data_IF_847763469418
#
_entry.id   IF_847763469418
#
_cell.length_a   1.000
_cell.length_b   1.000
_cell.length_c   1.000
_cell.angle_alpha   90.00
_cell.angle_beta   90.00
_cell.angle_gamma   90.00
#
_symmetry.space_group_name_H-M   'P 1'
#
loop_
_entity.id
_entity.type
_entity.pdbx_description
1 polymer ?
#
# COMPACT_ATOMS: atom_id res chain seq x y z
N UNK A 1 3.71 34.87 40.99
CA UNK A 1 2.56 35.07 41.49
C UNK A 1 2.91 35.83 43.24
N UNK A 2 1.59 36.97 43.23
CA UNK A 2 2.22 37.01 44.78
C UNK A 2 2.47 36.49 45.87
N UNK A 3 3.24 37.17 46.81
CA UNK A 3 3.49 36.67 47.92
C UNK A 3 2.06 36.08 48.76
N UNK A 4 0.84 36.74 48.49
CA UNK A 4 -0.11 36.45 49.29
C UNK A 4 -0.86 35.50 48.82
N UNK A 5 -0.71 35.50 47.69
CA UNK A 5 -1.93 34.11 46.49
C UNK A 5 -0.87 33.22 46.75
N UNK A 6 0.31 32.57 47.08
CA UNK A 6 1.09 31.49 47.42
C UNK A 6 0.42 30.96 48.59
N UNK A 7 0.32 32.29 49.40
CA UNK A 7 -0.25 31.43 51.09
C UNK A 7 -1.52 31.41 51.25
N UNK A 8 -2.53 32.01 50.30
CA UNK A 8 -3.90 31.79 50.09
C UNK A 8 -3.86 30.15 49.44
N UNK A 9 -3.21 30.23 47.98
CA UNK A 9 -3.32 28.40 47.48
C UNK A 9 -2.75 27.39 48.72
N UNK A 10 -1.51 27.64 49.86
CA UNK A 10 -1.36 26.79 50.23
C UNK A 10 -2.78 26.74 51.43
N UNK A 11 -3.05 27.37 51.78
CA UNK A 11 -3.82 27.15 52.69
C UNK A 11 -5.08 26.94 52.11
N UNK A 12 -5.75 26.95 51.09
CA UNK A 12 -6.77 25.63 50.53
C UNK A 12 -6.52 24.31 50.07
N UNK A 13 -5.25 24.45 49.83
CA UNK A 13 -4.50 22.99 49.47
C UNK A 13 -4.33 22.21 50.69
N UNK A 14 -4.34 22.78 52.14
CA UNK A 14 -4.45 22.42 53.40
C UNK A 14 -5.29 21.54 53.22
N UNK A 15 -6.53 22.60 53.19
CA UNK A 15 -8.08 22.17 53.43
C UNK A 15 -9.02 21.41 52.70
N UNK A 16 -8.29 20.98 51.37
CA UNK A 16 -8.65 20.01 50.51
C UNK A 16 -7.88 18.75 50.74
N UNK A 17 -6.88 18.96 51.18
CA UNK A 17 -6.21 17.55 51.83
C UNK A 17 -6.61 16.97 53.02
N UNK A 18 -7.41 17.82 54.20
CA UNK A 18 -7.95 17.56 55.01
C UNK A 18 -9.25 16.74 54.64
N UNK A 19 -10.18 17.66 54.02
CA UNK A 19 -11.34 16.76 53.70
C UNK A 19 -11.58 15.96 53.07
N UNK A 20 -10.35 15.66 52.22
CA UNK A 20 -10.86 14.31 50.90
C UNK A 20 -9.80 13.52 50.93
N UNK A 21 -8.54 13.62 51.81
CA UNK A 21 -7.81 12.63 51.82
C UNK A 21 -7.65 11.43 53.80
N UNK A 22 -8.82 11.98 54.09
CA UNK A 22 -9.33 10.90 55.22
C UNK A 22 -7.96 11.21 56.59
N UNK A 23 -7.26 12.24 56.53
CA UNK A 23 -5.84 12.31 57.64
C UNK A 23 -4.43 11.72 56.48
N UNK A 24 -4.84 11.64 55.32
CA UNK A 24 -3.40 10.92 54.88
C UNK A 24 -2.61 12.19 53.80
N UNK A 25 -1.57 12.10 54.21
CA UNK A 25 -0.60 13.15 53.44
C UNK A 25 -1.05 13.00 51.65
N UNK A 26 -0.69 13.73 51.13
CA UNK A 26 -0.74 14.18 49.74
C UNK A 26 0.17 13.77 49.49
N UNK A 27 0.25 12.49 48.49
CA UNK A 27 0.98 11.58 47.75
C UNK A 27 0.61 11.59 46.31
N UNK A 28 1.63 12.06 45.00
CA UNK A 28 0.52 12.20 43.70
C UNK A 28 0.77 10.70 42.78
N UNK A 29 1.54 10.10 43.65
CA UNK A 29 1.79 9.05 42.73
C UNK A 29 0.58 7.92 43.46
N UNK A 30 0.14 7.86 44.60
CA UNK A 30 -0.82 7.59 45.37
C UNK A 30 -1.66 7.54 45.00
N UNK A 31 -2.29 9.32 44.66
CA UNK A 31 -3.78 9.31 44.52
C UNK A 31 -4.03 9.53 42.65
N UNK A 32 -2.85 9.29 42.10
CA UNK A 32 -3.23 8.70 40.45
C UNK A 32 -3.18 7.08 40.25
N UNK A 33 -2.81 6.64 41.23
CA UNK A 33 -3.38 4.90 41.08
C UNK A 33 -4.75 4.62 41.88
N UNK A 34 -4.58 4.93 42.61
CA UNK A 34 -6.21 5.43 43.52
C UNK A 34 -7.61 5.74 42.33
N UNK A 35 -7.25 7.02 41.87
CA UNK A 35 -8.39 7.13 40.97
C UNK A 35 -8.40 6.46 39.52
N UNK A 36 -7.01 5.57 39.32
CA UNK A 36 -6.81 5.10 37.78
C UNK A 36 -8.02 3.57 38.59
N UNK A 37 -7.80 2.72 39.72
CA UNK A 37 -8.45 1.80 40.00
C UNK A 37 -9.67 2.27 39.93
N UNK A 38 -10.28 3.22 40.83
CA UNK A 38 -11.48 3.63 40.43
C UNK A 38 -12.37 3.60 39.33
N UNK A 39 -11.89 4.10 38.19
CA UNK A 39 -11.65 4.26 37.10
C UNK A 39 -11.63 3.55 36.26
N UNK A 40 -10.89 1.82 36.43
CA UNK A 40 -11.23 0.92 35.71
C UNK A 40 -12.73 -0.06 36.59
N UNK A 41 -12.80 0.10 37.95
CA UNK A 41 -13.67 -0.49 38.61
C UNK A 41 -15.26 -0.12 37.62
N UNK A 42 -14.87 1.36 37.50
CA UNK A 42 -15.78 2.23 37.05
C UNK A 42 -16.49 1.83 35.27
N UNK A 43 -15.45 1.03 34.79
CA UNK A 43 -15.09 0.87 33.35
C UNK A 43 -16.27 -1.11 33.50
N UNK A 44 -15.54 -1.75 34.58
CA UNK A 44 -15.94 -3.09 34.57
C UNK A 44 -17.62 -3.37 35.20
N UNK A 45 -17.99 -1.89 36.13
CA UNK A 45 -19.07 -1.89 36.23
C UNK A 45 -19.75 -1.45 35.14
N UNK A 46 -19.50 -0.84 34.11
CA UNK A 46 -20.35 -0.17 32.98
C UNK A 46 -20.36 -1.44 32.26
N UNK A 47 -19.23 -2.45 31.72
CA UNK A 47 -19.62 -3.50 31.28
C UNK A 47 -20.66 -4.55 31.65
N UNK A 48 -20.51 -4.49 32.83
CA UNK A 48 -21.56 -5.85 33.37
C UNK A 48 -23.39 -4.93 33.88
N UNK A 49 -23.36 -3.94 33.82
CA UNK A 49 -24.92 -3.17 33.44
C UNK A 49 -25.24 -3.29 31.95
N UNK A 50 -24.10 -3.23 30.94
CA UNK A 50 -24.14 -3.25 29.54
C UNK A 50 -24.94 -4.97 29.41
N UNK A 51 -24.59 -5.49 30.02
CA UNK A 51 -24.33 -7.13 29.93
C UNK A 51 -25.93 -7.26 30.53
N UNK A 52 -26.20 -6.83 31.34
CA UNK A 52 -28.01 -6.90 31.96
C UNK A 52 -28.90 -6.35 31.32
N UNK A 53 -28.19 -5.00 30.10
CA UNK A 53 -29.25 -4.37 29.56
C UNK A 53 -29.63 -5.26 28.21
N UNK A 54 -28.44 -5.82 27.54
CA UNK A 54 -28.75 -6.41 26.90
C UNK A 54 -29.71 -7.75 26.66
N UNK A 55 -29.58 -8.31 28.34
CA UNK A 55 -30.93 -9.35 28.72
C UNK A 55 -32.34 -8.76 28.42
N UNK A 56 -32.07 -7.35 29.20
CA UNK A 56 -33.28 -6.96 29.55
C UNK A 56 -33.61 -6.12 28.43
N UNK A 57 -33.09 -6.49 26.84
CA UNK A 57 -33.78 -6.11 25.91
C UNK A 57 -34.14 -7.07 25.30
N UNK A 58 -33.58 -8.48 25.70
CA UNK A 58 -33.81 -9.48 24.73
C UNK A 58 -35.91 -9.87 25.19
N UNK A 59 -35.78 -9.86 26.85
CA UNK A 59 -36.95 -9.81 27.10
C UNK A 59 -38.19 -8.92 27.10
N UNK A 60 -37.66 -7.81 27.00
CA UNK A 60 -38.67 -6.62 27.46
C UNK A 60 -39.46 -6.19 25.40
N UNK A 61 -40.58 -6.29 25.55
CA UNK A 61 -41.01 -5.31 24.17
C UNK A 61 -40.67 -4.30 23.45
N UNK A 62 -40.77 -3.97 22.53
CA UNK A 62 -40.39 -2.50 22.01
C UNK A 62 -41.03 -1.66 22.40
N UNK A 63 -41.08 -0.31 23.54
CA UNK A 63 -40.98 0.51 24.51
C UNK A 63 -41.05 -0.09 25.80
N UNK A 64 -41.52 -0.85 26.33
CA UNK A 64 -41.01 -1.29 27.36
C UNK A 64 -39.70 -0.44 28.06
N UNK A 65 -38.43 -1.54 26.94
CA UNK A 65 -37.39 -1.55 27.52
C UNK A 65 -37.23 -0.35 27.64
N UNK A 66 -37.54 0.97 26.82
CA UNK A 66 -37.10 2.29 27.11
C UNK A 66 -37.58 2.69 28.01
N UNK A 67 -38.50 2.66 28.71
CA UNK A 67 -39.53 3.29 29.84
C UNK A 67 -38.16 2.50 31.26
N UNK A 68 -38.03 1.08 31.04
CA UNK A 68 -37.15 0.92 31.73
C UNK A 68 -36.07 1.55 31.97
N UNK A 69 -35.51 1.52 30.85
CA UNK A 69 -34.06 2.68 31.29
C UNK A 69 -34.16 3.96 31.46
N UNK A 70 -35.34 5.03 31.00
CA UNK A 70 -35.63 6.35 31.25
C UNK A 70 -36.28 6.66 33.09
N UNK A 71 -37.11 5.49 33.23
CA UNK A 71 -37.94 6.06 34.20
C UNK A 71 -37.07 5.15 35.69
N UNK A 72 -36.78 3.82 35.09
CA UNK A 72 -36.03 2.81 36.55
C UNK A 72 -35.17 3.10 36.71
N UNK A 73 -33.94 3.18 35.48
CA UNK A 73 -32.24 2.83 35.45
C UNK A 73 -31.85 4.63 35.81
N UNK A 74 -32.78 5.39 35.28
CA UNK A 74 -32.69 7.03 35.23
C UNK A 74 -31.50 7.26 34.25
N UNK A 75 -31.21 6.46 33.14
CA UNK A 75 -30.51 6.83 32.11
C UNK A 75 -31.20 7.11 30.62
N UNK A 76 -29.95 7.70 29.94
CA UNK A 76 -30.79 8.13 28.76
C UNK A 76 -30.27 6.79 27.45
N UNK A 77 -30.93 6.26 26.75
CA UNK A 77 -31.22 5.23 25.58
C UNK A 77 -29.41 5.28 24.98
N UNK A 78 -29.08 6.57 24.82
CA UNK A 78 -27.67 6.52 23.88
C UNK A 78 -26.93 6.33 25.17
N UNK A 79 -26.67 6.16 26.45
CA UNK A 79 -25.53 5.44 27.13
C UNK A 79 -25.86 4.17 27.25
N UNK A 80 -27.21 3.85 27.19
CA UNK A 80 -27.63 2.20 27.61
C UNK A 80 -27.04 1.38 26.06
N UNK A 81 -27.04 2.63 24.92
CA UNK A 81 -26.94 1.62 23.84
C UNK A 81 -25.64 1.68 23.85
N UNK A 82 -24.51 2.41 23.97
CA UNK A 82 -23.10 2.34 23.93
C UNK A 82 -22.66 1.46 25.07
N UNK A 83 -23.53 1.54 26.17
CA UNK A 83 -22.80 0.58 27.17
C UNK A 83 -22.99 -1.28 26.60
N UNK A 84 -23.90 -1.09 26.25
CA UNK A 84 -24.46 -2.54 25.83
C UNK A 84 -23.52 -3.29 24.25
N UNK A 85 -23.34 -1.73 23.28
CA UNK A 85 -22.52 -2.16 22.60
C UNK A 85 -21.17 -2.84 23.14
N UNK A 86 -20.25 -1.88 24.35
CA UNK A 86 -19.40 -1.94 24.83
C UNK A 86 -19.23 -3.64 25.29
N UNK A 87 -20.72 -3.86 26.07
CA UNK A 87 -20.61 -4.99 26.60
C UNK A 87 -20.50 -6.33 25.64
N UNK A 88 -21.05 -5.96 24.35
CA UNK A 88 -21.34 -7.43 23.70
C UNK A 88 -19.87 -7.08 22.82
N UNK A 89 -19.03 -6.06 22.51
CA UNK A 89 -17.56 -6.47 22.01
C UNK A 89 -16.69 -6.83 22.82
N UNK A 90 -16.47 -6.34 24.61
CA UNK A 90 -15.41 -6.67 24.96
C UNK A 90 -15.69 -7.57 26.13
N UNK A 91 -16.91 -8.42 26.04
CA UNK A 91 -17.01 -9.77 26.89
C UNK A 91 -17.63 -11.00 25.62
N UNK A 92 -17.17 -10.52 24.53
CA UNK A 92 -16.79 -11.97 23.70
C UNK A 92 -15.96 -12.94 23.76
N UNK A 93 -16.28 -13.87 23.46
CA UNK A 93 -15.86 -15.16 23.99
C UNK A 93 -14.38 -14.37 23.52
N UNK A 94 -13.74 -14.02 22.26
CA UNK A 94 -12.23 -13.60 22.02
C UNK A 94 -12.02 -12.85 22.97
N UNK A 95 -12.74 -12.01 23.73
CA UNK A 95 -11.53 -11.35 24.32
C UNK A 95 -12.38 -11.44 25.88
N UNK A 96 -13.08 -12.72 26.42
CA UNK A 96 -13.40 -12.81 27.41
C UNK A 96 -12.42 -12.63 28.80
N UNK A 97 -11.15 -13.33 28.11
CA UNK A 97 -9.83 -13.68 29.32
C UNK A 97 -9.28 -12.11 29.11
N UNK A 98 -9.15 -11.32 28.49
CA UNK A 98 -8.39 -10.42 27.83
C UNK A 98 -8.88 -8.93 28.20
N UNK A 99 -10.29 -8.79 28.73
CA UNK A 99 -10.85 -7.94 29.10
C UNK A 99 -10.60 -6.72 29.83
N UNK A 100 -9.64 -7.41 31.10
CA UNK A 100 -9.07 -7.02 31.94
C UNK A 100 -8.12 -6.17 31.68
N UNK A 101 -6.83 -6.33 31.03
CA UNK A 101 -6.43 -5.88 30.27
C UNK A 101 -6.69 -4.01 29.67
N UNK A 102 -7.88 -4.25 28.82
CA UNK A 102 -8.28 -3.23 28.22
C UNK A 102 -9.35 -2.35 29.58
N UNK A 103 -9.98 -3.10 30.30
CA UNK A 103 -11.11 -2.30 31.38
C UNK A 103 -9.91 -1.17 31.96
N UNK A 104 -8.54 -1.67 32.23
CA UNK A 104 -7.76 -0.38 33.23
C UNK A 104 -8.07 1.04 32.39
N UNK A 105 -8.01 0.91 31.18
CA UNK A 105 -7.63 1.79 30.55
C UNK A 105 -9.03 2.71 30.68
N UNK A 106 -9.42 2.57 31.58
CA UNK A 106 -11.06 3.03 31.88
C UNK A 106 -11.94 3.36 30.63
N UNK A 107 -13.35 3.78 31.31
CA UNK A 107 -14.73 3.99 30.10
C UNK A 107 -14.46 4.72 28.65
N UNK A 108 -13.68 5.66 28.99
CA UNK A 108 -13.92 6.61 27.87
C UNK A 108 -12.71 6.02 26.47
N UNK A 109 -11.65 5.20 27.13
CA UNK A 109 -10.79 4.84 26.11
C UNK A 109 -11.18 3.65 25.88
N UNK A 110 -12.17 2.61 26.38
CA UNK A 110 -12.79 1.75 26.29
C UNK A 110 -14.06 2.36 24.92
N UNK A 111 -14.27 2.93 24.68
CA UNK A 111 -15.36 3.62 23.53
C UNK A 111 -14.95 4.27 22.72
N UNK A 112 -13.39 4.24 22.41
CA UNK A 112 -12.70 4.82 21.22
C UNK A 112 -12.26 3.79 20.71
N UNK A 113 -12.11 2.72 21.46
CA UNK A 113 -11.22 1.25 20.39
C UNK A 113 -12.22 0.20 20.71
N UNK A 114 -13.78 0.60 20.94
CA UNK A 114 -14.94 -0.16 20.30
C UNK A 114 -14.59 -0.67 19.00
N UNK A 115 -14.50 0.47 18.14
CA UNK A 115 -14.92 1.15 16.71
C UNK A 115 -13.54 0.03 15.98
N UNK A 116 -12.59 -0.23 16.80
CA UNK A 116 -11.32 -1.52 16.33
C UNK A 116 -11.59 -2.75 16.23
N UNK A 117 -11.07 -3.95 15.26
CA UNK A 117 -10.93 -5.20 15.14
C UNK A 117 -10.94 -5.97 16.15
N UNK A 118 -12.00 -7.20 16.51
CA UNK A 118 -11.51 -7.95 17.64
C UNK A 118 -9.90 -8.64 17.76
N UNK A 119 -9.36 -8.62 16.57
CA UNK A 119 -8.03 -9.15 16.38
C UNK A 119 -6.92 -8.02 17.01
N UNK A 120 -7.06 -6.55 16.96
CA UNK A 120 -6.32 -5.72 17.10
C UNK A 120 -6.24 -5.80 18.48
N UNK A 121 -7.64 -5.47 19.06
CA UNK A 121 -7.89 -5.80 20.54
C UNK A 121 -7.17 -6.51 21.33
N UNK A 122 -7.29 -8.04 20.73
CA UNK A 122 -6.83 -8.89 21.35
C UNK A 122 -5.60 -9.39 21.11
N UNK A 123 -4.64 -8.50 20.56
CA UNK A 123 -3.18 -8.15 20.39
C UNK A 123 -2.78 -7.74 21.15
N UNK A 124 -3.41 -6.14 21.23
CA UNK A 124 -3.22 -5.07 22.00
C UNK A 124 -2.93 -5.32 23.47
N UNK A 125 -4.32 -6.28 24.10
CA UNK A 125 -3.98 -7.02 25.19
C UNK A 125 -3.50 -8.11 25.96
N UNK A 126 -2.43 -8.92 24.62
CA UNK A 126 -1.34 -9.58 24.80
C UNK A 126 -0.54 -8.49 24.41
N UNK A 127 0.14 -7.72 24.75
CA UNK A 127 0.97 -6.80 24.76
C UNK A 127 1.57 -6.03 23.13
N UNK A 128 1.01 -6.34 22.09
CA UNK A 128 0.90 -6.02 21.05
C UNK A 128 0.31 -4.07 20.90
N UNK A 129 -0.10 -4.36 19.68
CA UNK A 129 0.07 -2.50 19.37
C UNK A 129 -1.35 -2.50 19.06
N UNK A 130 -1.93 -1.63 18.76
CA UNK A 130 -3.64 -0.92 17.65
C UNK A 130 -3.11 0.44 17.68
N UNK A 131 -2.88 0.80 16.23
CA UNK A 131 -2.86 1.76 15.36
C UNK A 131 -1.25 2.26 15.89
N UNK A 132 -0.23 1.35 16.21
CA UNK A 132 0.83 1.47 16.28
C UNK A 132 0.96 2.06 18.09
N UNK A 133 0.28 1.79 18.54
CA UNK A 133 0.19 2.39 20.13
C UNK A 133 0.03 1.20 21.24
N UNK A 134 0.86 1.07 22.02
CA UNK A 134 1.10 -0.01 22.91
C UNK A 134 -0.03 0.29 24.15
N UNK A 135 -0.46 -0.70 25.16
CA UNK A 135 -1.52 -0.58 26.42
C UNK A 135 -0.82 0.52 27.23
N UNK A 136 0.64 0.62 27.90
CA UNK A 136 1.31 1.93 28.61
C UNK A 136 1.00 3.26 27.48
N UNK A 137 1.43 3.91 26.10
CA UNK A 137 1.25 4.77 25.62
C UNK A 137 -0.17 4.86 25.73
N UNK A 138 -1.11 4.03 25.45
CA UNK A 138 -2.69 4.51 25.49
C UNK A 138 -2.94 4.90 26.70
N UNK A 139 -2.52 4.32 28.00
CA UNK A 139 -3.03 4.42 29.42
C UNK A 139 -2.28 5.95 29.72
N UNK A 140 -1.09 6.12 29.55
CA UNK A 140 -0.36 7.90 29.30
C UNK A 140 -0.79 8.65 28.71
N UNK A 141 -1.71 8.52 27.55
CA UNK A 141 -1.99 9.95 26.56
C UNK A 141 -3.93 9.99 26.93
N UNK A 142 -3.70 11.32 26.32
CA UNK A 142 -5.32 11.47 26.62
C UNK A 142 -6.12 11.28 25.84
N UNK A 143 -7.59 11.05 26.09
CA UNK A 143 -8.61 10.11 25.48
C UNK A 143 -8.94 11.29 23.51
N UNK A 144 -8.60 12.40 24.17
CA UNK A 144 -8.55 13.23 22.68
C UNK A 144 -7.82 12.65 21.63
N UNK A 145 -6.44 12.59 21.86
CA UNK A 145 -4.75 12.12 21.12
C UNK A 145 -5.20 10.50 20.83
N UNK A 146 -6.16 9.70 21.74
CA UNK A 146 -5.98 8.52 21.02
C UNK A 146 -7.37 8.50 20.20
N UNK A 147 -8.43 9.41 20.22
CA UNK A 147 -9.33 9.38 19.22
C UNK A 147 -8.73 9.57 18.03
N UNK A 148 -7.70 10.91 17.82
CA UNK A 148 -6.96 11.38 17.01
C UNK A 148 -6.01 10.73 15.86
N UNK A 149 -5.44 9.17 16.50
CA UNK A 149 -4.07 8.91 16.71
C UNK A 149 -5.21 7.42 15.55
N UNK A 150 -6.51 7.08 16.68
CA UNK A 150 -7.66 6.19 15.89
C UNK A 150 -7.58 6.54 14.25
N UNK A 151 -7.73 7.72 14.45
CA UNK A 151 -8.46 8.54 13.08
C UNK A 151 -7.54 8.31 11.93
N UNK A 152 -6.11 9.00 12.25
CA UNK A 152 -5.55 9.24 11.25
C UNK A 152 -5.34 7.22 10.68
N UNK A 153 -5.07 6.73 11.61
CA UNK A 153 -4.41 5.33 11.16
C UNK A 153 -5.70 4.44 10.26
N UNK A 154 -6.81 4.89 10.85
CA UNK A 154 -8.15 4.41 9.92
C UNK A 154 -7.75 5.34 8.16
N UNK A 155 -8.26 6.76 8.22
CA UNK A 155 -7.46 7.29 7.22
C UNK A 155 -6.49 6.74 6.56
N UNK A 156 -4.89 7.13 7.29
CA UNK A 156 -3.91 5.90 6.31
C UNK A 156 -4.11 4.63 5.67
N UNK A 157 -4.86 3.67 6.41
CA UNK A 157 -5.14 2.35 6.16
C UNK A 157 -6.07 2.32 5.03
N UNK A 158 -7.00 3.25 5.06
CA UNK A 158 -8.32 3.48 3.69
C UNK A 158 -7.61 4.08 2.16
N UNK A 159 -6.59 5.14 2.74
CA UNK A 159 -5.53 5.57 2.14
C UNK A 159 -4.36 4.47 0.84
N UNK A 160 -4.36 3.28 1.60
CA UNK A 160 -3.10 2.12 1.18
C UNK A 160 -4.19 1.93 0.85
N UNK A 161 -5.46 1.14 0.97
CA UNK A 161 -6.17 0.45 0.25
C UNK A 161 -6.73 0.60 -0.85
N UNK A 162 -7.43 2.06 -1.08
CA UNK A 162 -7.40 2.77 -2.49
C UNK A 162 -6.59 2.79 -3.12
N UNK A 163 -4.94 3.05 -2.85
CA UNK A 163 -4.02 2.74 -3.90
C UNK A 163 -4.03 1.59 -4.53
N UNK A 164 -4.00 0.47 -3.52
CA UNK A 164 -3.56 -0.83 -3.64
C UNK A 164 -5.10 -1.11 -4.81
N UNK A 165 -6.20 -0.62 -4.69
CA UNK A 165 -7.89 -0.89 -5.31
C UNK A 165 -7.21 -0.24 -6.66
N UNK A 166 -6.75 0.92 -6.90
CA UNK A 166 -6.21 1.70 -8.08
C UNK A 166 -4.94 0.68 -8.82
N UNK A 167 -3.66 0.61 -7.99
CA UNK A 167 -2.83 -0.38 -8.75
C UNK A 167 -3.36 -2.14 -9.49
N UNK A 168 -4.12 -2.47 -8.41
CA UNK A 168 -5.07 -3.59 -9.16
C UNK A 168 -5.94 -3.46 -10.25
N UNK A 169 -6.47 -2.35 -10.34
CA UNK A 169 -7.00 -2.27 -11.35
C UNK A 169 -5.90 -1.67 -12.66
N UNK A 170 -5.34 -1.29 -13.04
CA UNK A 170 -4.23 -0.63 -13.47
C UNK A 170 -3.53 -2.17 -13.68
N UNK A 171 -3.52 -2.55 -12.95
CA UNK A 171 -3.00 -4.53 -12.96
C UNK A 171 -3.92 -5.12 -14.19
N UNK A 172 -4.75 -5.28 -13.95
CA UNK A 172 -6.20 -5.58 -14.74
C UNK A 172 -6.40 -5.16 -16.02
N UNK A 173 -6.29 -4.24 -16.25
CA UNK A 173 -5.98 -3.67 -17.46
C UNK A 173 -5.23 -4.10 -18.44
N UNK A 174 -3.61 -3.98 -17.20
CA UNK A 174 -2.19 -4.29 -18.44
C UNK A 174 -2.32 -6.09 -18.77
N UNK A 175 -3.19 -6.62 -17.61
CA UNK A 175 -3.55 -7.75 -17.99
C UNK A 175 -4.17 -8.25 -19.13
N UNK A 176 -5.72 -7.55 -19.59
CA UNK A 176 -6.39 -7.75 -20.12
C UNK A 176 -6.37 -6.67 -21.80
N UNK A 177 -5.14 -6.27 -21.65
CA UNK A 177 -4.92 -5.50 -22.96
C UNK A 177 -3.66 -6.58 -23.54
N UNK A 178 -2.85 -7.24 -22.25
CA UNK A 178 -1.84 -8.51 -22.73
C UNK A 178 -2.73 -9.45 -23.25
N UNK A 179 -3.86 -9.91 -22.72
CA UNK A 179 -4.54 -11.35 -23.40
C UNK A 179 -5.45 -10.46 -24.54
N UNK A 180 -5.73 -9.29 -24.67
CA UNK A 180 -6.48 -9.05 -26.05
C UNK A 180 -5.55 -8.94 -27.33
N UNK A 181 -4.37 -8.97 -26.77
CA UNK A 181 -3.00 -8.81 -27.87
C UNK A 181 -2.90 -10.53 -27.95
N UNK A 182 -3.28 -11.52 -27.53
CA UNK A 182 -3.36 -12.59 -27.73
C UNK A 182 -4.94 -13.21 -28.75
N UNK A 183 -5.35 -12.40 -28.80
CA UNK A 183 -6.51 -12.38 -29.55
C UNK A 183 -6.76 -11.80 -30.62
N UNK A 184 -6.08 -11.23 -31.45
CA UNK A 184 -5.65 -11.07 -32.58
C UNK A 184 -5.76 -12.04 -33.89
N UNK A 185 -7.03 -12.07 -34.70
CA UNK A 185 -6.52 -12.60 -35.66
C UNK A 185 -5.54 -13.19 -36.47
N UNK A 186 -4.88 -14.27 -37.32
CA UNK A 186 -3.63 -14.83 -37.38
C UNK A 186 -3.37 -13.79 -38.53
N UNK A 187 -4.54 -13.47 -39.40
CA UNK A 187 -4.16 -12.07 -40.39
C UNK A 187 -3.61 -10.86 -39.75
N UNK A 188 -3.85 -9.48 -38.98
CA UNK A 188 -3.54 -9.02 -38.57
C UNK A 188 -2.60 -8.76 -37.61
N UNK A 189 -2.08 -10.06 -37.29
CA UNK A 189 -0.36 -10.31 -36.51
C UNK A 189 0.65 -10.59 -36.92
N UNK A 190 0.09 -11.14 -38.40
CA UNK A 190 0.86 -10.87 -39.53
C UNK A 190 1.02 -9.89 -40.50
N UNK A 191 0.08 -8.94 -40.45
CA UNK A 191 0.44 -7.64 -40.70
C UNK A 191 1.38 -6.92 -40.00
N UNK A 192 1.00 -6.72 -38.51
CA UNK A 192 2.05 -5.75 -37.50
C UNK A 192 3.58 -6.72 -37.55
N UNK A 193 3.69 -7.89 -37.16
CA UNK A 193 5.01 -8.34 -37.75
C UNK A 193 5.70 -7.95 -38.97
N UNK A 194 5.03 -8.02 -39.93
CA UNK A 194 6.16 -7.94 -40.96
C UNK A 194 6.01 -6.32 -41.12
N UNK A 195 5.04 -5.33 -40.73
CA UNK A 195 5.23 -3.89 -40.13
C UNK A 195 6.71 -3.44 -39.55
N UNK A 196 6.85 -4.03 -38.09
CA UNK A 196 7.83 -3.89 -37.20
C UNK A 196 9.46 -4.71 -38.02
N UNK A 197 9.60 -5.73 -38.61
CA UNK A 197 10.47 -6.13 -39.58
C UNK A 197 10.48 -5.39 -40.95
N UNK A 198 9.43 -4.88 -41.60
CA UNK A 198 10.33 -4.06 -43.03
C UNK A 198 10.43 -2.39 -42.21
N UNK A 199 10.48 -1.92 -40.75
CA UNK A 199 10.64 -1.09 -40.17
C UNK A 199 12.69 -1.17 -40.21
N UNK A 200 12.70 -2.50 -39.56
CA UNK A 200 14.48 -2.99 -39.07
C UNK A 200 14.85 -2.98 -40.88
N UNK A 201 14.07 -3.35 -41.61
CA UNK A 201 14.85 -3.73 -42.86
C UNK A 201 15.10 -2.11 -43.50
N UNK A 202 14.51 -1.01 -43.35
CA UNK A 202 14.44 0.29 -43.54
C UNK A 202 15.82 0.90 -43.09
N UNK A 203 15.47 0.63 -41.61
CA UNK A 203 16.48 1.14 -41.00
C UNK A 203 18.34 0.87 -41.71
N UNK A 204 18.13 -0.48 -41.65
CA UNK A 204 19.30 -0.91 -42.04
C UNK A 204 19.85 -0.33 -43.52
N UNK A 205 19.08 -0.61 -44.32
CA UNK A 205 19.05 0.42 -45.87
C UNK A 205 19.71 1.13 -46.05
N UNK A 206 19.02 2.04 -45.10
CA UNK A 206 19.28 3.60 -44.97
C UNK A 206 20.23 3.93 -43.97
N UNK A 207 20.82 3.22 -43.33
CA UNK A 207 22.67 3.19 -42.83
C UNK A 207 23.43 2.98 -43.88
N UNK A 208 23.20 1.57 -44.46
CA UNK A 208 23.98 1.37 -45.62
C UNK A 208 24.26 2.29 -46.64
N UNK A 209 23.19 3.10 -47.41
CA UNK A 209 23.32 3.79 -47.85
C UNK A 209 23.38 5.15 -47.97
N UNK A 210 23.15 5.41 -46.71
CA UNK A 210 23.82 6.75 -46.00
C UNK A 210 24.95 7.26 -45.14
N UNK A 211 25.56 6.10 -44.00
CA UNK A 211 26.51 6.64 -43.54
C UNK A 211 27.91 5.38 -44.17
N UNK A 212 27.30 4.54 -44.53
CA UNK A 212 28.60 3.15 -44.53
C UNK A 212 29.17 3.80 -46.21
N UNK A 213 27.65 4.44 -47.34
CA UNK A 213 28.37 4.53 -48.67
C UNK A 213 29.31 6.12 -48.14
N UNK A 214 28.76 7.32 -47.34
CA UNK A 214 29.47 8.33 -47.19
C UNK A 214 30.86 7.87 -46.84
N UNK A 215 30.86 7.39 -46.10
CA UNK A 215 32.53 6.79 -45.19
C UNK A 215 33.22 6.13 -45.87
N UNK A 216 33.00 5.28 -46.63
CA UNK A 216 33.66 4.64 -47.52
C UNK A 216 34.16 5.77 -48.68
N UNK A 217 32.79 6.34 -48.71
CA UNK A 217 33.50 7.59 -50.05
C UNK A 217 34.46 8.42 -49.79
N UNK A 218 34.32 8.96 -48.24
CA UNK A 218 35.53 9.69 -47.57
C UNK A 218 36.82 9.13 -47.36
N UNK A 219 36.81 8.10 -47.39
CA UNK A 219 38.19 7.31 -47.28
C UNK A 219 39.01 7.32 -48.65
N UNK A 220 37.82 6.88 -49.66
CA UNK A 220 38.07 6.84 -51.28
C UNK A 220 38.95 8.35 -51.51
N UNK A 221 38.11 9.71 -51.47
CA UNK A 221 38.51 10.69 -51.77
C UNK A 221 39.91 11.19 -50.87
N UNK A 222 40.16 10.47 -49.67
CA UNK A 222 41.49 10.71 -49.19
C UNK A 222 42.92 9.84 -49.68
N UNK A 223 42.20 8.70 -49.87
CA UNK A 223 43.40 7.59 -50.82
C UNK A 223 43.32 8.16 -52.04
N UNK A 224 42.71 8.93 -53.03
CA UNK A 224 42.91 9.46 -54.36
C UNK A 224 43.54 10.94 -53.89
N UNK A 225 43.73 11.44 -53.27
CA UNK A 225 44.44 12.77 -52.66
C UNK A 225 45.97 12.01 -52.74
N UNK A 226 45.92 11.16 -51.56
CA UNK A 226 47.22 10.63 -50.76
C UNK A 226 48.06 9.41 -51.87
N UNK A 227 47.42 9.07 -53.22
CA UNK A 227 48.08 8.52 -54.35
C UNK A 227 47.94 6.47 -53.47
N UNK A 228 47.06 6.00 -52.24
CA UNK A 228 47.13 4.68 -51.58
C UNK A 228 46.24 4.36 -52.68
N UNK A 229 46.02 3.18 -52.51
CA UNK A 229 45.53 2.07 -53.24
C UNK A 229 44.40 1.52 -51.90
N UNK A 230 43.37 1.78 -52.13
CA UNK A 230 41.84 1.66 -50.72
C UNK A 230 40.71 0.13 -51.45
N UNK A 231 41.05 0.19 -52.71
CA UNK A 231 40.18 -0.46 -53.60
C UNK A 231 39.93 -2.35 -52.84
N UNK A 232 40.76 -3.02 -51.91
CA UNK A 232 40.90 -4.36 -51.87
C UNK A 232 40.44 -3.95 -50.84
N UNK A 233 41.13 -3.42 -49.97
CA UNK A 233 39.88 -2.79 -48.40
C UNK A 233 38.65 -2.78 -48.54
N UNK A 234 38.13 -1.36 -49.55
CA UNK A 234 37.01 -1.04 -49.85
C UNK A 234 36.01 -2.67 -50.01
N UNK A 235 36.79 -3.16 -51.23
CA UNK A 235 36.44 -4.63 -51.12
C UNK A 235 35.64 -5.52 -50.01
N UNK A 236 37.16 -5.58 -49.67
CA UNK A 236 36.74 -6.78 -48.20
C UNK A 236 35.79 -6.35 -46.79
N UNK A 237 35.44 -4.84 -47.00
CA UNK A 237 34.61 -4.11 -46.25
C UNK A 237 33.38 -4.74 -46.45
N UNK A 238 32.85 -4.36 -47.87
CA UNK A 238 31.48 -5.11 -48.58
C UNK A 238 31.15 -6.39 -48.52
N UNK A 239 32.47 -7.03 -49.04
CA UNK A 239 32.32 -8.46 -48.93
C UNK A 239 32.02 -9.07 -47.12
N UNK A 240 32.27 -8.17 -46.26
CA UNK A 240 31.51 -8.79 -44.97
C UNK A 240 30.27 -8.20 -44.47
N UNK A 241 29.89 -7.78 -45.33
CA UNK A 241 28.79 -6.89 -45.25
C UNK A 241 27.39 -8.05 -46.23
N UNK A 242 27.99 -8.20 -47.10
CA UNK A 242 27.29 -9.32 -48.08
C UNK A 242 27.38 -11.12 -47.18
N UNK A 243 28.16 -11.50 -46.77
CA UNK A 243 28.34 -12.67 -45.54
C UNK A 243 27.40 -12.47 -44.74
N UNK A 244 27.31 -11.40 -43.99
CA UNK A 244 25.85 -10.90 -43.13
C UNK A 244 24.60 -11.02 -43.27
N UNK A 245 24.69 -10.42 -45.00
CA UNK A 245 23.24 -10.65 -45.68
C UNK A 245 22.87 -12.19 -46.00
N UNK A 246 24.20 -12.59 -46.66
CA UNK A 246 24.19 -14.29 -46.80
C UNK A 246 23.52 -15.11 -45.65
N UNK A 247 24.12 -15.12 -44.48
CA UNK A 247 24.00 -15.49 -43.05
C UNK A 247 22.30 -15.30 -42.95
N UNK A 248 22.06 -14.49 -42.85
CA UNK A 248 20.34 -13.73 -42.64
C UNK A 248 19.67 -14.43 -43.64
N UNK A 249 20.04 -14.52 -45.07
CA UNK A 249 19.14 -15.65 -46.04
C UNK A 249 19.47 -17.03 -45.80
N UNK A 250 20.76 -17.59 -45.08
CA UNK A 250 20.64 -19.05 -45.10
C UNK A 250 19.80 -19.57 -43.75
N UNK A 251 19.76 -18.90 -42.26
CA UNK A 251 18.90 -18.73 -40.82
C UNK A 251 17.81 -19.05 -41.70
N UNK A 252 16.90 -17.88 -42.88
CA UNK A 252 15.58 -17.67 -43.29
C UNK A 252 15.21 -18.52 -43.61
N UNK A 253 16.59 -19.54 -44.85
CA UNK A 253 16.01 -20.39 -45.77
C UNK A 253 15.52 -19.56 -46.91
N UNK A 254 15.75 -18.24 -47.14
CA UNK A 254 15.86 -17.48 -48.21
C UNK A 254 16.97 -17.19 -49.44
N UNK A 255 16.57 -17.62 -50.57
CA UNK A 255 17.74 -17.94 -51.44
C UNK A 255 17.43 -16.47 -52.57
N UNK A 256 18.23 -15.70 -52.77
CA UNK A 256 18.45 -15.43 -54.06
C UNK A 256 17.81 -15.77 -55.23
N UNK A 257 16.77 -15.13 -55.86
CA UNK A 257 16.29 -15.46 -56.73
C UNK A 257 17.04 -14.86 -57.92
N UNK A 258 18.07 -15.77 -58.46
CA UNK A 258 18.80 -15.98 -60.05
C UNK A 258 20.11 -15.13 -59.50
N UNK A 259 20.97 -15.88 -59.90
CA UNK A 259 22.04 -15.28 -59.59
C UNK A 259 22.34 -14.88 -61.10
N UNK A 260 23.48 -13.84 -61.71
CA UNK A 260 23.54 -12.99 -63.02
C UNK A 260 22.92 -12.24 -63.74
N UNK A 261 22.90 -11.78 -64.06
CA UNK A 261 22.23 -10.38 -65.23
C UNK A 261 23.01 -11.93 -66.88
N UNK A 262 21.52 -11.76 -67.80
CA UNK A 262 22.15 -12.42 -69.01
C UNK A 262 23.57 -12.25 -69.50
N UNK A 263 24.00 -11.15 -69.38
CA UNK A 263 25.51 -10.55 -69.74
C UNK A 263 26.44 -11.11 -69.26
N UNK A 264 26.64 -11.15 -67.95
CA UNK A 264 27.57 -11.78 -67.33
C UNK A 264 28.40 -13.49 -67.59
N UNK A 265 27.47 -14.14 -68.34
CA UNK A 265 28.03 -15.36 -68.60
C UNK A 265 28.68 -15.57 -70.00
N UNK A 266 28.84 -14.13 -70.65
CA UNK A 266 29.73 -14.48 -72.28
C UNK A 266 30.95 -14.50 -72.22
N UNK A 267 31.29 -14.22 -70.79
CA UNK A 267 33.05 -14.07 -70.66
C UNK A 267 33.83 -15.08 -70.36
N UNK A 268 33.39 -16.24 -70.46
CA UNK A 268 35.09 -17.80 -70.51
C UNK A 268 34.84 -18.80 -70.81
N UNK A 269 35.23 -18.98 -71.85
CA UNK A 269 35.22 -19.98 -72.87
C UNK A 269 35.94 -20.74 -73.89
N UNK A 270 37.10 -21.14 -73.13
CA UNK A 270 38.30 -21.46 -73.79
C UNK A 270 38.50 -21.71 -75.15
N UNK A 271 39.39 -21.86 -76.38
CA UNK A 271 39.93 -22.31 -77.38
C UNK A 271 39.89 -23.43 -77.13
N UNK A 272 39.77 -24.79 -77.43
CA UNK A 272 40.61 -25.74 -77.49
C UNK A 272 40.09 -26.87 -79.07
N UNK A 273 40.50 -26.83 -79.71
CA UNK A 273 41.08 -27.28 -80.96
C UNK A 273 42.11 -27.25 -82.47
#
# INVERSE_FOLDING_TARGET
>A
MSRNAIVEHQAHSREITELYLDGQPYDRLRLINEASFCLAQSAEAMLEAGRRLIVIKEHEPHGEFQQIIEQQLGMNQSVARRMMQAAAKYLSPQLAGKSKALVQLGKTKLYELMLEDDDDLAELADGGTVAGLDLDEIDRMGTRELRGALRDARADNEAKDSVIADKNKKLDELVTKKKRIKKIPPDQESEQIRTEAADHCYKVEALLLGQVTQALTQVKDHADIHQISVDSWMGGQLDQLEDALQEVRQLLGVFRSEGAAPWESEGNGEAVA
#
